data_IF_248158348116
#
_entry.id   IF_248158348116
#
_cell.length_a   1.000
_cell.length_b   1.000
_cell.length_c   1.000
_cell.angle_alpha   90.00
_cell.angle_beta   90.00
_cell.angle_gamma   90.00
#
_symmetry.space_group_name_H-M   'P 1'
#
loop_
_entity.id
_entity.type
_entity.pdbx_description
1 polymer ?
#
# COMPACT_ATOMS: atom_id res chain seq x y z
N UNK A 1 0.69 -8.76 -23.23
CA UNK A 1 1.11 -7.52 -22.68
C UNK A 1 2.03 -7.60 -20.91
N UNK A 2 3.20 -7.17 -21.37
CA UNK A 2 3.99 -7.19 -20.15
C UNK A 2 3.20 -6.41 -19.02
N UNK A 3 3.00 -7.06 -17.75
CA UNK A 3 2.43 -6.13 -16.59
C UNK A 3 3.71 -5.00 -16.05
N UNK A 4 3.14 -3.81 -15.85
CA UNK A 4 4.08 -2.39 -15.81
C UNK A 4 3.21 -1.61 -14.54
N UNK A 5 4.03 -1.05 -13.72
CA UNK A 5 3.62 -0.72 -12.53
C UNK A 5 2.70 0.34 -12.40
N UNK A 6 1.87 -0.05 -11.54
CA UNK A 6 0.17 0.58 -11.64
C UNK A 6 0.50 2.03 -11.04
N UNK A 7 1.75 2.64 -11.09
CA UNK A 7 2.14 3.76 -10.17
C UNK A 7 2.78 4.57 -11.47
N UNK A 8 3.65 4.16 -12.31
CA UNK A 8 4.67 4.92 -13.23
C UNK A 8 5.42 4.26 -14.46
N UNK A 9 4.28 3.02 -14.60
CA UNK A 9 4.36 2.45 -15.74
C UNK A 9 6.13 1.62 -15.80
N UNK A 10 6.30 1.65 -14.78
CA UNK A 10 8.18 1.27 -15.06
C UNK A 10 8.10 -0.08 -14.64
N UNK A 11 9.31 -1.20 -14.83
CA UNK A 11 9.80 -2.50 -15.07
C UNK A 11 11.20 -2.32 -14.24
N UNK A 12 11.35 -3.36 -13.63
CA UNK A 12 10.70 -5.14 -13.59
C UNK A 12 10.26 -4.83 -12.04
N UNK A 13 8.68 -5.62 -12.29
CA UNK A 13 7.99 -5.54 -10.84
C UNK A 13 8.41 -6.31 -9.82
N UNK A 14 8.39 -5.66 -8.50
CA UNK A 14 8.88 -6.25 -7.51
C UNK A 14 7.92 -7.02 -6.42
N UNK A 15 8.41 -7.78 -5.34
CA UNK A 15 7.13 -8.30 -4.40
C UNK A 15 6.88 -6.96 -3.79
N UNK A 16 5.70 -6.36 -3.36
CA UNK A 16 5.67 -5.78 -2.38
C UNK A 16 4.67 -5.76 -1.37
N UNK A 17 4.98 -5.46 -0.40
CA UNK A 17 3.92 -6.11 1.03
C UNK A 17 2.88 -5.56 1.41
N UNK A 18 1.73 -6.09 1.51
CA UNK A 18 0.39 -5.53 1.85
C UNK A 18 0.32 -4.53 3.43
N UNK A 19 0.55 -5.11 3.94
CA UNK A 19 1.15 -4.56 5.29
C UNK A 19 2.68 -5.25 6.00
N UNK A 20 3.78 -4.01 6.35
CA UNK A 20 4.39 -3.13 6.37
C UNK A 20 5.05 -5.22 7.27
N UNK A 21 6.45 -5.71 7.30
CA UNK A 21 6.60 -6.51 8.74
C UNK A 21 7.03 -5.31 9.76
N UNK A 22 7.37 -4.60 10.04
CA UNK A 22 7.68 -3.84 11.14
C UNK A 22 6.12 -3.71 11.82
N UNK A 23 4.98 -3.77 11.30
CA UNK A 23 3.79 -3.44 11.93
C UNK A 23 3.49 -4.57 12.56
N UNK A 24 3.82 -5.67 12.08
CA UNK A 24 3.86 -7.28 13.00
C UNK A 24 3.79 -6.45 14.59
N UNK A 25 4.67 -6.06 15.00
CA UNK A 25 5.15 -5.31 16.40
C UNK A 25 4.07 -5.02 17.05
N UNK A 26 3.58 -4.37 16.08
CA UNK A 26 1.85 -3.22 16.94
C UNK A 26 0.78 -4.03 17.42
N UNK A 27 1.08 -5.00 16.87
CA UNK A 27 -0.36 -5.99 17.10
C UNK A 27 -0.18 -6.93 18.31
N UNK A 28 -0.98 -6.47 19.12
CA UNK A 28 -0.51 -7.46 20.70
C UNK A 28 -1.14 -8.87 20.65
N UNK A 29 -0.41 -10.08 20.60
CA UNK A 29 -0.54 -11.06 20.74
C UNK A 29 -0.93 -11.98 19.27
N UNK A 30 -1.03 -13.34 19.43
CA UNK A 30 -1.13 -13.81 17.83
C UNK A 30 -2.73 -13.67 16.81
N UNK A 31 -3.25 -13.34 17.55
CA UNK A 31 -4.70 -12.88 17.12
C UNK A 31 -4.78 -11.72 16.10
N UNK A 32 -3.95 -10.80 15.99
CA UNK A 32 -3.84 -9.49 15.04
C UNK A 32 -2.67 -10.48 13.87
N UNK A 33 -2.11 -11.05 13.56
CA UNK A 33 -1.40 -11.93 12.72
C UNK A 33 -1.76 -12.76 11.51
N UNK A 34 -3.13 -13.05 11.83
CA UNK A 34 -3.90 -14.12 10.86
C UNK A 34 -4.86 -13.31 10.00
N UNK A 35 -4.87 -13.25 8.87
CA UNK A 35 -5.62 -12.28 7.77
C UNK A 35 -6.27 -13.60 6.91
N UNK A 36 -8.06 -13.50 6.75
CA UNK A 36 -8.37 -14.23 5.88
C UNK A 36 -8.43 -13.96 4.23
N UNK A 37 -6.97 -14.62 3.69
CA UNK A 37 -7.10 -14.40 2.19
C UNK A 37 -8.24 -15.35 1.43
N UNK A 38 -8.95 -13.89 0.22
CA UNK A 38 -9.68 -14.64 -0.05
C UNK A 38 -9.38 -14.59 -1.35
N UNK A 39 -8.88 -15.61 -2.22
CA UNK A 39 -8.65 -15.70 -3.39
C UNK A 39 -9.90 -16.33 -4.15
N UNK A 40 -10.77 -15.33 -4.95
CA UNK A 40 -12.13 -15.61 -5.77
C UNK A 40 -11.76 -15.71 -7.20
N UNK A 41 -12.03 -16.43 -8.08
CA UNK A 41 -12.23 -17.00 -9.50
C UNK A 41 -13.76 -16.54 -9.67
N UNK A 42 -14.83 -16.19 -10.41
CA UNK A 42 -16.40 -16.46 -11.05
C UNK A 42 -16.76 -17.32 -10.58
N UNK A 43 -15.86 -18.81 -10.85
CA UNK A 43 -16.20 -20.30 -10.48
C UNK A 43 -15.58 -20.54 -9.13
N UNK A 44 -14.81 -20.33 -8.27
CA UNK A 44 -14.34 -20.48 -7.26
C UNK A 44 -13.61 -19.69 -6.22
N UNK A 45 -13.73 -19.77 -4.77
CA UNK A 45 -13.43 -18.80 -3.62
C UNK A 45 -12.94 -20.03 -3.24
N UNK A 46 -11.51 -19.53 -2.82
CA UNK A 46 -10.62 -20.07 -1.79
C UNK A 46 -10.47 -19.38 -0.63
N UNK A 47 -10.60 -20.10 0.36
CA UNK A 47 -10.35 -19.03 1.35
C UNK A 47 -9.44 -19.68 2.08
N UNK A 48 -8.46 -19.10 2.56
CA UNK A 48 -6.98 -19.94 3.36
C UNK A 48 -6.49 -18.69 4.84
N UNK A 49 -6.66 -19.18 5.46
CA UNK A 49 -5.65 -18.16 7.27
C UNK A 49 -4.25 -18.19 6.70
N UNK A 50 -3.86 -17.38 6.39
CA UNK A 50 -2.47 -16.99 6.26
C UNK A 50 -1.80 -16.00 7.28
N UNK A 51 -0.96 -15.55 7.03
CA UNK A 51 -0.43 -14.51 8.13
C UNK A 51 0.00 -13.05 7.35
N UNK A 52 -0.73 -12.24 7.67
CA UNK A 52 -1.57 -10.70 7.06
C UNK A 52 -0.41 -10.05 6.52
N UNK A 53 0.74 -10.78 7.61
CA UNK A 53 2.43 -9.40 6.87
C UNK A 53 3.09 -10.44 6.08
N UNK A 54 3.10 -12.09 5.95
CA UNK A 54 3.20 -12.25 4.46
C UNK A 54 2.84 -12.41 3.42
N UNK A 55 1.58 -11.60 3.51
CA UNK A 55 0.96 -11.28 2.48
C UNK A 55 1.62 -9.95 1.14
N UNK A 56 2.03 -10.36 -0.33
CA UNK A 56 2.24 -9.82 -0.98
C UNK A 56 2.04 -9.73 -2.18
N UNK A 57 1.83 -8.24 -2.77
CA UNK A 57 1.36 -8.14 -4.53
C UNK A 57 2.36 -7.73 -5.16
N UNK A 58 2.53 -7.94 -6.31
CA UNK A 58 3.38 -7.68 -7.70
C UNK A 58 3.24 -7.14 -8.39
N UNK A 59 2.54 -5.55 -8.32
CA UNK A 59 2.15 -4.88 -9.21
C UNK A 59 2.64 -3.03 -9.42
N UNK A 60 3.99 -2.95 -8.73
CA UNK A 60 4.91 -2.21 -8.29
C UNK A 60 5.98 -2.19 -9.01
N UNK A 61 6.72 -1.39 -8.97
CA UNK A 61 8.53 -1.44 -10.01
C UNK A 61 9.06 -1.20 -8.60
N UNK A 62 10.47 -1.70 -9.14
CA UNK A 62 11.77 -1.22 -7.45
C UNK A 62 11.71 0.08 -6.98
N UNK A 63 11.35 0.96 -8.39
CA UNK A 63 11.38 2.39 -8.19
C UNK A 63 10.85 3.33 -6.92
N UNK A 64 9.35 3.11 -7.02
CA UNK A 64 8.25 3.25 -6.32
C UNK A 64 8.40 2.40 -4.97
N UNK A 65 8.59 1.23 -5.08
CA UNK A 65 8.55 0.07 -3.71
C UNK A 65 9.70 0.40 -2.44
N UNK A 66 10.88 0.93 -3.12
CA UNK A 66 12.14 1.62 -2.49
C UNK A 66 11.67 2.88 -2.26
N UNK A 67 11.04 3.71 -3.15
CA UNK A 67 11.39 5.41 -2.78
C UNK A 67 10.14 5.85 -2.63
N UNK A 68 8.75 6.32 -2.95
CA UNK A 68 8.38 7.21 -1.93
C UNK A 68 7.25 6.32 -1.11
N UNK A 69 7.23 4.86 -1.65
CA UNK A 69 6.01 3.91 -0.58
C UNK A 69 6.76 3.48 1.02
N UNK A 70 8.02 3.17 0.62
CA UNK A 70 9.25 3.29 1.73
C UNK A 70 8.67 4.51 2.35
N UNK A 71 9.56 5.54 2.00
CA UNK A 71 9.24 6.60 2.64
C UNK A 71 7.75 7.07 3.64
N UNK A 72 6.67 6.80 2.72
CA UNK A 72 5.25 6.93 3.91
C UNK A 72 5.50 6.06 4.36
N UNK A 73 5.97 4.71 4.44
CA UNK A 73 6.02 3.79 5.91
C UNK A 73 6.86 4.37 6.68
N UNK A 74 7.88 4.90 6.78
CA UNK A 74 8.56 5.15 7.30
C UNK A 74 8.04 6.49 8.34
N UNK A 75 7.14 7.56 7.87
CA UNK A 75 6.55 8.59 8.13
C UNK A 75 5.72 8.16 8.94
N UNK A 76 4.95 6.74 9.15
CA UNK A 76 3.74 6.78 9.93
C UNK A 76 4.49 5.97 11.28
N UNK A 77 5.81 5.19 11.17
CA UNK A 77 6.20 4.18 11.74
C UNK A 77 6.35 5.00 13.62
N UNK A 78 6.72 5.87 13.95
CA UNK A 78 6.38 6.79 14.89
C UNK A 78 5.61 6.78 15.85
N UNK A 79 4.36 7.26 15.13
CA UNK A 79 3.15 7.11 15.61
C UNK A 79 1.89 6.01 15.61
N UNK A 80 2.04 5.36 14.25
CA UNK A 80 1.36 4.33 14.11
C UNK A 80 0.52 2.85 15.13
N UNK A 81 1.95 2.62 15.70
CA UNK A 81 1.49 1.62 16.96
C UNK A 81 1.11 1.88 17.63
N UNK A 82 0.89 3.71 18.38
CA UNK A 82 0.06 3.95 19.39
C UNK A 82 -1.52 4.06 19.16
N UNK A 83 -1.65 4.34 17.74
CA UNK A 83 -2.81 4.63 17.19
C UNK A 83 -3.66 3.02 17.07
N UNK A 84 -2.90 1.50 16.63
CA UNK A 84 -3.42 0.62 16.57
C UNK A 84 -3.61 0.26 18.24
N UNK A 85 -2.87 0.10 18.90
CA UNK A 85 -3.38 0.02 20.30
C UNK A 85 -4.03 1.23 21.42
N UNK A 86 -5.07 1.57 20.51
CA UNK A 86 -5.90 2.59 20.93
C UNK A 86 -5.34 4.14 22.29
N UNK A 87 -3.95 3.59 21.72
CA UNK A 87 -3.43 4.82 22.78
C UNK A 87 -3.64 6.63 22.35
N UNK A 88 -3.64 7.24 22.78
CA UNK A 88 -3.39 8.76 22.61
C UNK A 88 -2.19 8.94 21.66
N UNK A 89 -2.36 9.92 20.39
CA UNK A 89 -1.10 10.34 20.38
C UNK A 89 -1.56 11.67 19.52
N UNK A 90 -0.77 12.39 19.65
CA UNK A 90 -0.61 14.02 19.16
C UNK A 90 -0.30 14.07 17.21
N UNK A 91 -1.72 14.21 16.95
CA UNK A 91 -1.00 14.36 15.18
C UNK A 91 -0.82 15.70 14.83
N UNK A 92 0.45 15.78 14.15
CA UNK A 92 0.56 17.36 13.64
C UNK A 92 -0.48 17.17 12.50
N UNK A 93 0.02 18.30 11.35
CA UNK A 93 -0.72 18.24 10.21
C UNK A 93 0.18 17.27 9.39
N UNK A 94 1.15 17.60 9.54
CA UNK A 94 2.37 16.48 8.40
C UNK A 94 2.12 14.92 9.07
N UNK A 95 1.63 14.44 10.42
CA UNK A 95 1.62 13.15 10.35
C UNK A 95 -0.10 12.58 10.14
N UNK A 96 -0.87 12.98 10.56
CA UNK A 96 -2.07 12.98 9.65
C UNK A 96 -2.40 13.03 8.44
N UNK A 97 -1.10 13.81 7.20
CA UNK A 97 -0.86 13.51 5.76
C UNK A 97 -0.23 12.33 5.74
N UNK A 98 0.64 12.09 6.42
CA UNK A 98 1.47 11.12 6.08
C UNK A 98 0.72 9.58 6.30
N UNK A 99 -0.33 9.85 7.60
CA UNK A 99 -1.01 8.64 7.89
C UNK A 99 -2.33 8.80 6.82
N UNK A 100 -3.09 9.45 6.22
CA UNK A 100 -4.11 9.54 5.03
C UNK A 100 -2.98 8.49 4.20
N UNK A 101 -2.08 8.90 3.58
CA UNK A 101 -1.82 8.60 2.06
C UNK A 101 -0.99 7.05 2.49
N UNK A 102 -0.76 6.67 3.36
CA UNK A 102 -0.17 5.02 3.89
C UNK A 102 -1.33 4.06 4.17
N UNK A 103 -2.33 4.92 4.44
CA UNK A 103 -4.27 4.48 4.53
C UNK A 103 -4.62 4.05 2.75
N UNK A 104 -4.08 5.08 1.95
CA UNK A 104 -4.80 4.84 0.69
C UNK A 104 -3.42 3.98 -0.50
N UNK A 105 -2.03 3.66 0.17
CA UNK A 105 -0.97 3.13 -0.29
C UNK A 105 -1.71 1.54 0.15
N UNK A 106 -2.12 1.22 1.44
CA UNK A 106 -2.19 0.16 1.91
C UNK A 106 -3.41 -0.42 1.28
N UNK A 107 -4.40 0.39 1.23
CA UNK A 107 -5.73 -0.18 0.68
C UNK A 107 -5.58 -0.33 -1.29
N UNK A 108 -4.98 0.29 -1.47
CA UNK A 108 -4.18 0.35 -3.16
C UNK A 108 -4.15 -1.66 -3.25
N UNK A 109 -2.95 -1.95 -2.13
CA UNK A 109 -1.96 -2.78 -2.21
C UNK A 109 -3.20 -4.08 -1.60
N UNK A 110 -4.03 -3.88 -0.87
CA UNK A 110 -5.06 -4.74 -0.42
C UNK A 110 -5.92 -4.79 -1.41
N UNK A 111 -6.31 -3.99 -2.48
CA UNK A 111 -7.18 -4.32 -3.94
C UNK A 111 -6.10 -5.03 -4.77
N UNK A 112 -4.74 -4.75 -4.78
CA UNK A 112 -4.19 -5.48 -5.98
C UNK A 112 -4.14 -7.08 -5.24
N UNK A 113 -4.34 -7.47 -3.93
CA UNK A 113 -4.08 -8.64 -3.59
C UNK A 113 -5.04 -9.56 -3.91
N UNK A 114 -6.03 -8.85 -3.37
CA UNK A 114 -7.72 -9.49 -4.04
C UNK A 114 -7.99 -9.12 -4.92
N UNK A 115 -7.97 -10.07 -5.57
CA UNK A 115 -8.63 -10.31 -7.34
C UNK A 115 -9.93 -10.90 -7.17
N UNK A 116 -10.84 -9.82 -6.54
CA UNK A 116 -12.45 -9.99 -6.66
C UNK A 116 -12.65 -8.78 -7.39
N UNK A 117 -13.54 -9.60 -8.51
CA UNK A 117 -14.20 -9.03 -9.58
C UNK A 117 -15.14 -7.71 -9.10
N UNK A 118 -15.20 -7.65 -8.13
CA UNK A 118 -15.99 -6.42 -7.59
C UNK A 118 -15.19 -4.90 -7.34
N UNK A 119 -14.00 -5.66 -6.56
CA UNK A 119 -12.99 -4.95 -7.05
C UNK A 119 -12.10 -4.46 -7.99
N UNK A 120 -12.12 -4.54 -9.15
CA UNK A 120 -11.71 -4.62 -10.24
C UNK A 120 -12.74 -3.31 -10.45
N UNK A 121 -13.80 -2.93 -10.01
CA UNK A 121 -14.81 -1.93 -10.12
C UNK A 121 -14.74 -0.56 -9.28
N UNK A 122 -13.33 -0.57 -8.36
CA UNK A 122 -12.99 0.21 -7.62
C UNK A 122 -12.08 0.83 -8.54
N UNK A 123 -12.38 2.56 -8.66
CA UNK A 123 -11.46 3.48 -9.18
C UNK A 123 -10.11 3.22 -9.26
N UNK A 124 -9.57 2.65 -8.50
CA UNK A 124 -8.00 2.30 -8.15
C UNK A 124 -7.63 1.91 -8.99
N UNK A 125 -8.02 1.23 -10.10
CA UNK A 125 -7.32 0.55 -11.57
C UNK A 125 -7.43 2.25 -12.53
N UNK A 126 -8.16 3.25 -12.31
CA UNK A 126 -8.16 3.87 -13.09
C UNK A 126 -7.06 4.87 -13.01
N UNK A 127 -6.45 5.03 -14.04
CA UNK A 127 -5.14 5.72 -14.43
C UNK A 127 -5.37 7.34 -14.14
N UNK A 128 -6.51 7.90 -13.20
CA UNK A 128 -6.96 8.74 -13.19
C UNK A 128 -5.82 9.71 -12.21
N UNK A 129 -5.31 10.97 -12.94
CA UNK A 129 -3.95 11.96 -12.39
C UNK A 129 -4.19 12.13 -10.99
N UNK A 130 -5.61 12.36 -10.60
CA UNK A 130 -6.77 12.90 -9.36
C UNK A 130 -6.31 11.89 -8.63
N UNK A 131 -6.29 10.58 -8.34
CA UNK A 131 -5.80 9.57 -7.39
C UNK A 131 -4.60 9.56 -6.94
N UNK A 132 -3.38 9.62 -7.95
CA UNK A 132 -2.20 10.17 -7.58
C UNK A 132 -1.72 11.44 -6.90
N UNK A 133 -2.31 12.06 -7.40
CA UNK A 133 -2.39 13.64 -6.90
C UNK A 133 -2.83 13.64 -5.56
N UNK A 134 -3.67 12.71 -4.70
CA UNK A 134 -4.15 12.18 -3.91
C UNK A 134 -3.08 11.81 -2.75
N UNK A 135 -2.32 10.87 -3.61
CA UNK A 135 -0.94 10.50 -2.86
C UNK A 135 -0.26 11.25 -3.12
N UNK A 136 0.30 12.14 -3.57
CA UNK A 136 1.06 13.43 -3.60
C UNK A 136 1.29 14.61 -3.15
N UNK A 137 -0.54 14.75 -1.86
CA UNK A 137 -1.02 15.97 -1.61
C UNK A 137 -0.05 16.27 -0.37
N UNK A 138 0.98 15.69 -0.27
CA UNK A 138 2.30 15.92 0.44
C UNK A 138 3.07 17.03 -0.20
N UNK A 139 2.88 18.02 -0.57
CA UNK A 139 3.52 19.16 -1.03
C UNK A 139 5.20 19.69 -0.30
N UNK A 140 6.02 18.61 -0.40
CA UNK A 140 7.25 19.28 0.10
C UNK A 140 8.61 18.39 -0.41
N UNK A 141 9.18 18.79 -1.69
CA UNK A 141 10.35 18.29 -2.02
C UNK A 141 9.95 17.56 -3.90
N UNK A 142 9.41 18.60 -4.43
CA UNK A 142 9.57 17.99 -5.70
C UNK A 142 10.20 19.35 -6.61
N UNK A 143 11.29 18.46 -7.24
CA UNK A 143 12.67 18.51 -8.28
C UNK A 143 12.95 17.35 -8.75
N UNK A 144 12.29 16.98 -9.83
CA UNK A 144 12.82 15.91 -10.66
C UNK A 144 12.89 14.72 -10.09
N UNK A 145 12.30 13.84 -10.32
CA UNK A 145 12.02 12.25 -10.26
C UNK A 145 10.65 11.79 -10.05
N UNK A 146 9.63 12.04 -11.19
CA UNK A 146 8.23 10.97 -11.87
C UNK A 146 9.56 9.79 -12.43
N UNK A 147 10.07 8.96 -12.24
CA UNK A 147 10.73 7.80 -12.62
C UNK A 147 11.44 8.00 -14.04
N UNK A 148 12.20 8.85 -13.93
CA UNK A 148 13.73 9.39 -15.11
C UNK A 148 12.96 8.84 -16.20
N UNK A 149 12.32 9.65 -17.09
CA UNK A 149 11.53 9.57 -18.61
C UNK A 149 12.02 10.57 -19.22
N UNK A 150 13.46 10.77 -19.25
CA UNK A 150 14.05 11.11 -20.65
C UNK A 150 14.12 10.59 -21.68
N UNK A 151 13.12 10.71 -22.27
CA UNK A 151 12.67 10.23 -24.00
C UNK A 151 13.83 10.79 -24.48
#
# INVERSE_FOLDING_TARGET
MARTCVFCDGTPLTKEHTLPKWLKSAFRGDAGSRALHVRGTESTQIQHVADAFNATVKIVCATCNNGWMSGLENGVRSFLPDLINGRAAELTQQDQNALASWCLKTMLMFAGQNKHPTLEMLPLVSRDPAVVTLIDGARWFWHGALCGTDR
#
